data_IF_452004017429
#
_entry.id   IF_452004017429
#
_cell.length_a   1.000
_cell.length_b   1.000
_cell.length_c   1.000
_cell.angle_alpha   90.00
_cell.angle_beta   90.00
_cell.angle_gamma   90.00
#
_symmetry.space_group_name_H-M   'P 1'
#
loop_
_entity.id
_entity.type
_entity.pdbx_description
1 polymer ?
#
# COMPACT_ATOMS: atom_id res chain seq x y z
N UNK A 1 25.08 7.95 -19.26
CA UNK A 1 23.60 9.33 -19.23
C UNK A 1 23.15 9.21 -17.80
N UNK A 2 23.59 10.45 -17.30
CA UNK A 2 23.80 10.75 -16.29
C UNK A 2 21.88 10.67 -15.33
N UNK A 3 21.25 11.23 -16.18
CA UNK A 3 19.79 11.12 -15.83
C UNK A 3 19.14 9.98 -15.29
N UNK A 4 19.84 8.63 -16.12
CA UNK A 4 18.51 7.49 -15.76
C UNK A 4 19.35 6.32 -14.49
N UNK A 5 20.88 7.02 -14.05
CA UNK A 5 21.22 6.64 -13.02
C UNK A 5 20.55 7.15 -11.92
N UNK A 6 20.07 8.39 -11.77
CA UNK A 6 19.65 9.41 -10.78
C UNK A 6 18.21 8.64 -10.70
N UNK A 7 17.63 8.80 -11.76
CA UNK A 7 16.57 8.15 -11.77
C UNK A 7 16.00 6.99 -11.13
N UNK A 8 17.03 5.99 -11.82
CA UNK A 8 17.15 4.33 -11.34
C UNK A 8 17.42 4.49 -9.32
N UNK A 9 18.22 5.33 -9.33
CA UNK A 9 18.98 4.64 -7.93
C UNK A 9 18.07 5.93 -7.08
N UNK A 10 17.24 7.04 -7.12
CA UNK A 10 15.72 7.43 -6.77
C UNK A 10 14.68 6.77 -6.43
N UNK A 11 14.00 5.98 -7.63
CA UNK A 11 12.98 4.85 -7.50
C UNK A 11 13.68 3.80 -6.82
N UNK A 12 14.66 3.03 -7.03
CA UNK A 12 14.84 1.70 -5.60
C UNK A 12 14.98 2.57 -4.29
N UNK A 13 15.92 3.41 -4.04
CA UNK A 13 16.00 3.95 -2.83
C UNK A 13 14.29 4.15 -2.20
N UNK A 14 13.30 4.93 -3.01
CA UNK A 14 11.90 4.42 -2.46
C UNK A 14 11.21 3.87 -2.29
N UNK A 15 11.58 2.68 -3.42
CA UNK A 15 11.06 1.69 -2.92
C UNK A 15 11.34 0.64 -2.10
N UNK A 16 12.89 0.86 -1.61
CA UNK A 16 13.03 0.06 -0.75
C UNK A 16 12.91 0.52 0.73
N UNK A 17 12.31 1.94 1.34
CA UNK A 17 12.10 2.47 1.82
C UNK A 17 10.78 2.10 2.37
N UNK A 18 9.53 2.49 1.29
CA UNK A 18 8.65 2.03 1.10
C UNK A 18 8.08 0.44 1.75
N UNK A 19 9.08 -0.44 1.28
CA UNK A 19 9.11 -2.10 1.47
C UNK A 19 9.55 -1.65 3.37
N UNK A 20 10.22 -1.30 3.88
CA UNK A 20 11.10 -1.43 5.24
C UNK A 20 9.62 -0.23 5.86
N UNK A 21 9.27 0.31 5.44
CA UNK A 21 7.69 1.10 6.64
C UNK A 21 6.58 0.31 6.62
N UNK A 22 6.43 -0.76 5.30
CA UNK A 22 5.49 -1.59 5.29
C UNK A 22 5.89 -2.73 6.32
N UNK A 23 7.05 -3.20 6.00
CA UNK A 23 7.10 -4.53 7.12
C UNK A 23 7.27 -3.99 8.49
N UNK A 24 7.53 -3.22 8.70
CA UNK A 24 7.57 -2.56 10.30
C UNK A 24 6.27 -1.94 10.83
N UNK A 25 5.23 -2.09 9.81
CA UNK A 25 3.67 -2.19 10.01
C UNK A 25 3.22 -3.21 10.26
N UNK A 26 4.35 -4.37 9.87
CA UNK A 26 3.63 -6.01 10.49
C UNK A 26 4.25 -6.13 12.04
N UNK A 27 5.22 -5.33 12.15
CA UNK A 27 5.68 -5.51 13.78
C UNK A 27 5.04 -5.63 14.61
N UNK A 28 5.05 -6.70 15.87
CA UNK A 28 4.55 -6.34 17.12
C UNK A 28 5.35 -5.54 17.64
N UNK A 29 7.06 -5.30 17.71
CA UNK A 29 7.55 -4.57 18.08
C UNK A 29 8.56 -3.96 17.27
N UNK A 30 8.35 -2.37 16.47
CA UNK A 30 9.03 -2.01 15.52
C UNK A 30 10.34 -1.16 16.47
N UNK A 31 11.48 -1.17 15.30
CA UNK A 31 12.14 -0.11 15.97
C UNK A 31 11.79 0.89 16.85
N UNK A 32 12.47 1.71 17.79
CA UNK A 32 12.43 2.77 18.41
C UNK A 32 12.50 4.23 17.05
N UNK A 33 12.89 4.37 16.07
CA UNK A 33 13.31 5.30 15.44
C UNK A 33 12.11 5.27 14.53
N UNK A 34 11.10 4.01 14.15
CA UNK A 34 10.32 4.15 13.65
C UNK A 34 8.98 4.36 14.76
N UNK A 35 9.07 3.79 15.90
CA UNK A 35 7.90 4.04 16.55
C UNK A 35 7.66 5.53 17.00
N UNK A 36 8.41 6.06 16.91
CA UNK A 36 8.60 8.09 16.87
C UNK A 36 8.65 8.28 15.90
N UNK A 37 8.46 7.71 14.66
CA UNK A 37 8.28 8.31 13.05
C UNK A 37 6.78 7.98 13.20
N UNK A 38 6.17 7.16 13.26
CA UNK A 38 4.47 6.68 13.90
C UNK A 38 4.00 7.24 14.53
N UNK A 39 4.64 8.04 15.84
CA UNK A 39 4.40 9.06 16.56
C UNK A 39 4.18 10.41 16.07
N UNK A 40 4.77 10.35 15.08
CA UNK A 40 4.43 11.85 13.99
C UNK A 40 3.62 11.65 13.44
N UNK A 41 3.09 10.58 12.61
CA UNK A 41 2.23 10.33 11.50
C UNK A 41 3.46 10.76 10.47
N UNK A 42 4.61 10.20 10.57
CA UNK A 42 5.13 10.35 9.20
C UNK A 42 5.09 8.96 8.36
N UNK A 43 5.14 7.81 9.41
CA UNK A 43 5.17 6.56 8.13
C UNK A 43 4.01 5.76 8.87
N UNK A 44 3.24 4.72 8.06
CA UNK A 44 2.41 3.72 8.50
C UNK A 44 2.33 3.16 9.59
N UNK A 45 1.66 3.45 10.40
CA UNK A 45 1.35 2.63 11.55
C UNK A 45 0.60 1.15 11.48
N UNK A 46 0.86 0.29 12.41
CA UNK A 46 0.58 -1.23 12.56
C UNK A 46 -1.35 -1.10 12.33
N UNK A 47 -1.71 -0.28 13.41
CA UNK A 47 -3.11 -0.12 13.03
C UNK A 47 -3.95 0.45 11.93
N UNK A 48 -3.12 1.57 11.13
CA UNK A 48 -3.66 1.92 9.90
C UNK A 48 -3.43 0.67 9.03
N UNK A 49 -2.45 0.36 8.93
CA UNK A 49 -2.33 -1.11 8.05
C UNK A 49 -3.51 -2.08 8.59
N UNK A 50 -3.41 -2.57 9.65
CA UNK A 50 -4.31 -3.38 9.85
C UNK A 50 -5.90 -2.92 9.68
N UNK A 51 -6.27 -2.35 8.84
CA UNK A 51 -7.48 -1.93 8.12
C UNK A 51 -7.21 -2.52 6.50
N UNK A 52 -6.47 -2.92 5.83
CA UNK A 52 -6.09 -3.37 4.90
C UNK A 52 -6.60 -4.67 5.30
N UNK A 53 -6.18 -4.98 6.02
CA UNK A 53 -5.78 -6.88 6.14
C UNK A 53 -6.61 -7.39 7.30
N UNK A 54 -7.34 -6.79 7.28
CA UNK A 54 -8.96 -6.62 8.44
C UNK A 54 -10.09 -6.84 7.15
N UNK A 55 -10.15 -6.54 6.36
CA UNK A 55 -11.11 -6.35 4.98
C UNK A 55 -11.01 -7.46 4.00
N UNK A 56 -10.97 -7.41 2.66
CA UNK A 56 -10.26 -8.37 1.65
C UNK A 56 -9.44 -7.84 0.77
N UNK A 57 -8.76 -6.84 2.02
CA UNK A 57 -7.25 -6.90 1.03
C UNK A 57 -7.84 -5.00 -0.21
N UNK A 58 -8.90 -4.94 -0.39
CA UNK A 58 -9.44 -4.16 -1.13
C UNK A 58 -9.70 -2.53 -1.22
N UNK A 59 -9.06 -2.36 0.60
CA UNK A 59 -8.95 -0.87 0.95
C UNK A 59 -7.59 -0.13 1.11
N UNK A 60 -7.41 0.65 1.39
CA UNK A 60 -5.96 1.34 2.31
C UNK A 60 -4.51 0.88 1.20
N UNK A 61 -4.55 1.09 0.37
CA UNK A 61 -3.51 0.61 -0.42
C UNK A 61 -2.18 1.34 -0.29
N UNK A 62 -2.29 2.53 0.31
CA UNK A 62 -1.19 3.39 0.92
C UNK A 62 -0.26 2.81 1.70
N UNK A 63 0.75 2.41 1.92
CA UNK A 63 1.74 1.64 2.66
C UNK A 63 2.99 2.49 3.16
N UNK A 64 3.10 3.80 2.55
CA UNK A 64 4.27 4.55 3.17
C UNK A 64 3.50 5.56 4.23
N UNK A 65 2.94 6.15 4.22
CA UNK A 65 2.48 7.27 5.37
C UNK A 65 1.11 6.98 5.87
N UNK A 66 0.01 6.30 4.55
CA UNK A 66 -1.44 6.05 4.97
C UNK A 66 -2.27 7.09 4.88
N UNK A 67 -1.86 8.05 4.38
CA UNK A 67 -2.46 9.78 4.95
C UNK A 67 -3.31 9.82 3.47
N UNK A 68 -3.25 8.78 2.68
CA UNK A 68 -4.40 9.03 1.09
C UNK A 68 -5.56 7.31 1.24
N UNK A 69 -4.98 7.02 2.42
CA UNK A 69 -5.97 6.16 2.49
C UNK A 69 -7.41 6.62 2.71
N UNK A 70 -7.67 7.65 3.87
CA UNK A 70 -9.07 8.12 4.28
C UNK A 70 -9.82 9.07 3.12
N UNK A 71 -9.02 9.49 2.00
CA UNK A 71 -9.62 10.55 0.86
C UNK A 71 -9.65 9.11 -0.07
N UNK A 72 -8.79 8.84 -0.33
CA UNK A 72 -8.94 7.47 -1.35
C UNK A 72 -10.00 6.58 -1.16
N UNK A 73 -10.05 6.01 -0.24
CA UNK A 73 -10.93 5.08 0.02
C UNK A 73 -12.23 5.59 0.38
N UNK A 74 -12.49 7.20 1.08
CA UNK A 74 -13.96 7.73 0.92
C UNK A 74 -14.50 7.97 -0.32
N UNK A 75 -13.72 8.71 -1.53
CA UNK A 75 -14.23 8.24 -2.40
C UNK A 75 -14.49 7.53 -3.93
N UNK A 76 -14.18 6.41 -3.22
CA UNK A 76 -14.51 5.24 -3.59
C UNK A 76 -13.62 4.81 -5.53
N UNK A 77 -12.07 5.50 -4.85
CA UNK A 77 -11.18 5.71 -6.25
C UNK A 77 -10.72 4.02 -6.48
N UNK A 78 -10.44 3.24 -5.79
CA UNK A 78 -10.54 1.89 -5.97
C UNK A 78 -10.98 1.13 -6.42
N UNK A 79 -12.56 1.29 -6.54
CA UNK A 79 -13.86 0.12 -7.04
C UNK A 79 -14.06 0.99 -8.52
N UNK A 80 -13.17 2.50 -8.64
CA UNK A 80 -13.59 2.70 -9.87
C UNK A 80 -12.72 2.54 -10.79
N UNK A 81 -11.54 2.98 -9.95
CA UNK A 81 -9.96 2.35 -10.88
C UNK A 81 -10.54 0.63 -11.31
N UNK A 82 -10.77 -0.25 -10.60
CA UNK A 82 -11.15 -1.97 -10.96
C UNK A 82 -11.90 -1.74 -12.22
N UNK A 83 -13.19 -0.66 -12.42
CA UNK A 83 -14.05 -0.36 -13.15
C UNK A 83 -13.46 -0.18 -14.39
N UNK A 84 -12.72 0.51 -14.49
CA UNK A 84 -11.73 0.64 -15.69
C UNK A 84 -10.98 0.31 -16.12
N UNK A 85 -10.12 -0.81 -14.91
CA UNK A 85 -9.57 -2.41 -15.72
C UNK A 85 -10.05 -3.01 -16.28
N UNK A 86 -11.13 -3.08 -15.29
CA UNK A 86 -12.22 -4.37 -16.40
C UNK A 86 -13.05 -3.77 -17.44
N UNK A 87 -13.21 -3.39 -17.81
CA UNK A 87 -13.83 -2.16 -18.88
C UNK A 87 -12.98 -2.07 -20.65
N UNK A 88 -11.41 -2.30 -19.60
CA UNK A 88 -10.34 -1.66 -20.77
C UNK A 88 -9.81 -3.09 -20.94
N UNK A 89 -9.82 -4.27 -19.92
CA UNK A 89 -9.35 -5.35 -20.40
C UNK A 89 -9.97 -6.80 -20.21
N UNK A 90 -11.23 -6.53 -19.79
CA UNK A 90 -11.78 -7.64 -19.26
C UNK A 90 -12.03 -8.50 -17.73
N UNK A 91 -10.40 -7.97 -17.45
CA UNK A 91 -10.05 -8.29 -16.38
C UNK A 91 -11.15 -8.62 -15.00
N UNK A 92 -11.02 -9.20 -14.19
CA UNK A 92 -12.24 -9.66 -13.08
C UNK A 92 -11.38 -8.70 -12.00
N UNK A 93 -11.57 -8.06 -10.91
CA UNK A 93 -10.88 -7.98 -9.98
C UNK A 93 -11.22 -9.28 -8.85
N UNK A 94 -9.82 -9.76 -8.74
CA UNK A 94 -9.71 -10.57 -7.02
C UNK A 94 -10.11 -11.96 -7.95
N UNK A 95 -10.40 -12.13 -9.21
CA UNK A 95 -10.60 -13.71 -9.94
C UNK A 95 -9.84 -14.45 -9.55
N UNK A 96 -8.42 -14.49 -9.59
CA UNK A 96 -7.10 -15.10 -9.46
C UNK A 96 -7.82 -15.93 -7.80
N UNK A 97 -7.86 -14.95 -6.94
CA UNK A 97 -7.81 -14.99 -5.46
C UNK A 97 -9.21 -16.20 -5.10
N UNK A 98 -10.03 -16.03 -6.05
CA UNK A 98 -11.68 -16.91 -5.73
C UNK A 98 -11.56 -18.12 -6.38
N UNK A 99 -10.77 -18.37 -7.43
CA UNK A 99 -9.97 -19.73 -8.15
C UNK A 99 -8.85 -20.23 -6.91
N UNK A 100 -7.83 -19.66 -6.52
CA UNK A 100 -6.85 -20.05 -5.62
C UNK A 100 -7.39 -20.66 -4.31
N UNK A 101 -8.89 -19.79 -3.70
CA UNK A 101 -8.57 -19.66 -2.20
C UNK A 101 -10.04 -20.97 -2.17
N UNK A 102 -10.26 -21.79 -3.56
CA UNK A 102 -11.90 -22.65 -3.83
C UNK A 102 -13.10 -22.10 -3.48
N UNK A 103 -13.23 -20.42 -3.42
CA UNK A 103 -14.34 -19.80 -3.07
C UNK A 103 -15.02 -19.46 -4.78
#
# INVERSE_FOLDING_TARGET
>A
NVSGHVFLLTLTLFVALTNEVHKWSHMAKPPAVARFMMSCHLILTPRGHRKHHIGNHDQSYCITTGWMNGVLDHVNFWRVAETVVTALTGEIPRANDKYLLGK
#
